data_IF_320261102324
#
_entry.id   IF_320261102324
#
_cell.length_a   1.000
_cell.length_b   1.000
_cell.length_c   1.000
_cell.angle_alpha   90.00
_cell.angle_beta   90.00
_cell.angle_gamma   90.00
#
_symmetry.space_group_name_H-M   'P 1'
#
loop_
_entity.id
_entity.type
_entity.pdbx_description
1 polymer ?
#
# COMPACT_ATOMS: atom_id res chain seq x y z
N UNK A 1 -23.00 33.18 54.24
CA UNK A 1 -23.85 32.92 53.03
C UNK A 1 -23.31 32.65 51.77
N UNK A 2 -22.43 32.25 51.24
CA UNK A 2 -21.74 32.22 49.75
C UNK A 2 -21.56 31.16 49.06
N UNK A 3 -22.21 31.19 48.56
CA UNK A 3 -22.16 29.70 47.71
C UNK A 3 -21.66 30.26 45.79
N UNK A 4 -21.10 29.44 45.57
CA UNK A 4 -20.72 28.95 44.34
C UNK A 4 -20.68 29.30 43.40
N UNK A 5 -19.52 29.65 42.36
CA UNK A 5 -19.86 29.49 41.04
C UNK A 5 -18.28 29.44 40.73
N UNK A 6 -17.89 28.15 40.92
CA UNK A 6 -16.72 27.74 39.67
C UNK A 6 -17.39 26.41 39.31
N UNK A 7 -17.52 26.12 38.40
CA UNK A 7 -17.60 24.72 37.39
C UNK A 7 -18.18 24.94 36.28
N UNK A 8 -17.75 25.75 35.30
CA UNK A 8 -18.54 26.13 33.82
C UNK A 8 -17.55 26.57 32.93
N UNK A 9 -15.90 26.63 33.21
CA UNK A 9 -15.30 26.95 32.36
C UNK A 9 -13.88 25.82 32.13
N UNK A 10 -14.38 24.68 32.73
CA UNK A 10 -13.12 23.73 33.23
C UNK A 10 -14.07 22.71 31.94
N UNK A 11 -14.94 22.28 31.89
CA UNK A 11 -15.25 21.51 30.55
C UNK A 11 -15.08 21.81 29.23
N UNK A 12 -15.16 23.00 28.98
CA UNK A 12 -14.87 23.58 27.33
C UNK A 12 -13.81 23.85 26.57
N UNK A 13 -12.70 23.06 27.59
CA UNK A 13 -11.17 22.81 27.20
C UNK A 13 -10.68 21.40 26.60
N UNK A 14 -11.72 20.68 26.68
CA UNK A 14 -11.54 19.21 26.41
C UNK A 14 -12.09 18.79 24.69
N UNK A 15 -12.89 19.42 24.09
CA UNK A 15 -13.79 19.14 23.36
C UNK A 15 -13.00 19.92 21.57
N UNK A 16 -11.57 20.26 21.95
CA UNK A 16 -11.00 21.36 20.85
C UNK A 16 -9.69 20.77 20.34
N UNK A 17 -9.56 19.14 19.98
CA UNK A 17 -8.55 18.30 19.95
C UNK A 17 -8.91 17.17 18.75
N UNK A 18 -9.70 17.24 17.83
CA UNK A 18 -10.01 16.20 17.65
C UNK A 18 -10.04 16.38 16.13
N UNK A 19 -10.23 17.47 15.21
CA UNK A 19 -10.78 17.47 13.90
C UNK A 19 -9.74 18.14 12.85
N UNK A 20 -8.60 17.75 13.02
CA UNK A 20 -7.67 18.34 12.20
C UNK A 20 -6.04 16.99 12.10
N UNK A 21 -6.67 16.11 12.86
CA UNK A 21 -5.78 14.77 12.61
C UNK A 21 -5.72 13.94 11.66
N UNK A 22 -4.84 13.47 11.19
CA UNK A 22 -4.37 12.51 9.85
C UNK A 22 -4.32 11.30 10.49
N UNK A 23 -4.38 10.09 10.31
CA UNK A 23 -3.93 8.59 10.65
C UNK A 23 -3.13 8.21 9.11
N UNK A 24 -1.92 7.95 9.52
CA UNK A 24 -1.37 7.44 8.11
C UNK A 24 -1.13 6.41 8.67
N UNK A 25 -0.86 5.28 6.97
CA UNK A 25 0.13 3.69 7.39
C UNK A 25 1.39 4.61 6.42
N UNK A 26 2.36 4.07 7.16
CA UNK A 26 3.61 4.59 7.06
C UNK A 26 4.34 3.16 5.80
N UNK A 27 5.47 3.44 5.21
CA UNK A 27 5.71 2.33 4.28
C UNK A 27 6.85 3.03 3.91
N UNK A 28 7.96 2.19 3.20
CA UNK A 28 8.85 2.57 2.31
C UNK A 28 9.01 2.15 0.63
N UNK A 29 9.49 3.13 0.34
CA UNK A 29 10.15 3.21 -1.25
C UNK A 29 11.35 3.47 -1.46
N UNK A 30 12.09 2.67 -1.53
CA UNK A 30 13.60 3.14 -2.09
C UNK A 30 14.38 3.64 -0.72
N UNK A 31 13.92 3.72 -0.03
CA UNK A 31 14.58 4.26 1.67
C UNK A 31 13.88 5.16 2.09
N UNK A 32 13.04 6.40 0.84
CA UNK A 32 12.28 6.94 1.25
C UNK A 32 10.46 7.04 2.00
N UNK A 33 10.28 7.65 3.16
CA UNK A 33 9.13 7.37 3.57
C UNK A 33 7.80 7.72 2.69
N UNK A 34 6.67 7.19 2.92
CA UNK A 34 5.37 7.29 2.30
C UNK A 34 4.32 7.11 3.30
N UNK A 35 3.32 7.58 2.88
CA UNK A 35 2.38 7.58 4.03
C UNK A 35 0.72 7.70 3.26
N UNK A 36 0.06 6.89 3.24
CA UNK A 36 -1.56 6.81 3.09
C UNK A 36 -2.03 6.74 4.20
N UNK A 37 -3.47 7.33 3.64
CA UNK A 37 -4.57 7.48 4.97
C UNK A 37 -5.33 5.87 5.20
N UNK A 38 -5.23 5.84 6.58
CA UNK A 38 -5.17 4.94 7.20
C UNK A 38 -6.60 4.35 6.82
N UNK A 39 -7.59 5.06 6.57
CA UNK A 39 -8.87 4.72 5.99
C UNK A 39 -9.10 3.95 4.47
N UNK A 40 -7.93 4.50 3.47
CA UNK A 40 -8.16 4.12 2.38
C UNK A 40 -7.79 2.96 2.42
N UNK A 41 -6.95 2.10 3.63
CA UNK A 41 -6.08 1.16 3.73
C UNK A 41 -6.92 -0.47 4.31
N UNK A 42 -7.37 -1.17 3.26
CA UNK A 42 -8.25 -2.59 3.56
C UNK A 42 -7.36 -3.37 4.31
N UNK A 43 -5.98 -4.09 4.15
CA UNK A 43 -5.26 -5.23 4.74
C UNK A 43 -4.32 -4.69 4.59
N UNK A 44 -3.22 -4.83 4.97
CA UNK A 44 -2.00 -5.42 4.84
C UNK A 44 -1.27 -7.11 4.71
N UNK A 45 -0.52 -7.67 3.62
CA UNK A 45 -0.32 -8.71 3.39
C UNK A 45 1.32 -9.28 3.11
N UNK A 46 1.96 -10.22 3.66
CA UNK A 46 3.33 -10.14 3.01
C UNK A 46 2.80 -10.88 1.25
N UNK A 47 3.87 -10.67 0.60
CA UNK A 47 3.87 -10.56 -0.62
C UNK A 47 3.74 -12.27 -1.13
N UNK A 48 3.06 -12.92 -1.54
CA UNK A 48 2.27 -13.87 -1.95
C UNK A 48 2.64 -14.25 -3.50
N UNK A 49 2.59 -15.23 -3.52
CA UNK A 49 2.84 -15.77 -5.13
C UNK A 49 2.00 -14.92 -5.78
N UNK A 50 2.67 -14.47 -6.85
CA UNK A 50 2.56 -13.09 -7.91
C UNK A 50 2.55 -14.01 -9.25
N UNK A 51 0.94 -13.71 -9.32
CA UNK A 51 0.86 -14.64 -11.25
C UNK A 51 1.12 -12.84 -12.41
N UNK A 52 1.49 -13.52 -13.62
CA UNK A 52 2.08 -12.14 -14.32
C UNK A 52 0.98 -12.19 -15.21
N UNK A 53 0.57 -11.13 -15.52
CA UNK A 53 -0.19 -10.39 -16.32
C UNK A 53 0.08 -10.72 -18.23
N UNK A 54 -0.06 -11.10 -19.29
CA UNK A 54 0.82 -10.92 -20.22
C UNK A 54 0.15 -9.76 -20.49
N UNK A 55 1.12 -8.89 -21.48
CA UNK A 55 1.09 -7.62 -21.77
C UNK A 55 0.24 -6.28 -21.31
N UNK A 56 0.56 -6.84 -19.69
CA UNK A 56 0.03 -5.42 -18.96
C UNK A 56 1.62 -4.30 -19.06
N UNK A 57 1.04 -3.61 -18.38
CA UNK A 57 1.69 -2.11 -18.12
C UNK A 57 2.84 -2.74 -17.40
N UNK A 58 4.21 -1.74 -17.49
CA UNK A 58 5.23 -2.61 -16.48
C UNK A 58 4.92 -1.79 -14.99
N UNK A 59 4.49 -1.42 -14.71
CA UNK A 59 4.11 -0.84 -13.21
C UNK A 59 2.80 -2.19 -12.49
N UNK A 60 2.33 -2.68 -13.81
CA UNK A 60 1.43 -3.76 -12.83
C UNK A 60 2.05 -4.93 -13.20
N UNK A 61 2.52 -5.73 -11.54
CA UNK A 61 3.61 -6.81 -11.10
C UNK A 61 2.89 -8.04 -11.73
N UNK A 62 1.56 -7.93 -11.40
CA UNK A 62 0.32 -9.20 -11.82
C UNK A 62 -0.44 -8.80 -10.85
N UNK A 63 -1.18 -10.28 -10.41
CA UNK A 63 -2.31 -10.79 -9.81
C UNK A 63 -2.34 -11.40 -8.71
N UNK A 64 -2.79 -11.49 -7.43
CA UNK A 64 -2.63 -12.42 -6.71
C UNK A 64 -4.26 -12.87 -6.46
N UNK A 65 -4.14 -13.90 -5.74
CA UNK A 65 -5.40 -14.50 -5.25
C UNK A 65 -5.56 -14.37 -3.33
N UNK A 66 -6.53 -13.84 -3.15
CA UNK A 66 -7.23 -13.82 -1.93
C UNK A 66 -7.89 -13.81 -1.18
N UNK A 67 -8.14 -14.89 -0.43
CA UNK A 67 -9.50 -16.11 -0.64
C UNK A 67 -10.07 -16.13 -1.45
N UNK A 68 -9.98 -16.12 -2.49
CA UNK A 68 -10.74 -16.20 -3.85
C UNK A 68 -11.42 -15.04 -4.72
N UNK A 69 -10.36 -13.61 -3.95
CA UNK A 69 -10.35 -12.70 -4.93
C UNK A 69 -9.48 -12.01 -5.32
N UNK A 70 -9.28 -11.71 -7.06
CA UNK A 70 -8.25 -11.64 -7.67
C UNK A 70 -7.63 -10.18 -7.47
N UNK A 71 -6.69 -9.90 -7.04
CA UNK A 71 -6.44 -8.80 -7.03
C UNK A 71 -5.15 -8.43 -7.30
N UNK A 72 -5.29 -7.28 -8.56
CA UNK A 72 -3.93 -6.98 -8.93
C UNK A 72 -3.11 -5.95 -8.12
N UNK A 73 -1.65 -6.59 -8.62
CA UNK A 73 -0.56 -5.62 -7.97
C UNK A 73 0.04 -4.75 -8.62
N UNK A 74 -0.22 -3.42 -8.21
CA UNK A 74 0.87 -2.55 -8.67
C UNK A 74 2.35 -2.12 -7.90
N UNK A 75 3.12 -2.41 -8.58
CA UNK A 75 4.64 -1.86 -8.15
C UNK A 75 4.47 -0.28 -7.78
N UNK A 76 4.94 0.16 -6.36
CA UNK A 76 4.64 1.74 -6.74
C UNK A 76 6.43 2.35 -7.14
N UNK A 77 7.59 1.49 -7.01
CA UNK A 77 8.63 2.38 -7.71
C UNK A 77 8.50 2.11 -8.86
N UNK A 78 8.23 1.26 -9.82
CA UNK A 78 7.79 1.49 -11.29
C UNK A 78 6.72 2.34 -12.03
N UNK A 79 6.09 2.41 -10.80
CA UNK A 79 4.92 3.28 -10.93
C UNK A 79 5.03 5.01 -10.80
N UNK A 80 5.92 5.08 -10.03
CA UNK A 80 6.83 6.94 -9.48
C UNK A 80 7.61 6.82 -10.18
N UNK A 81 8.28 5.93 -11.68
CA UNK A 81 9.92 5.90 -12.42
C UNK A 81 11.16 5.91 -12.06
N UNK A 82 10.72 5.15 -10.89
CA UNK A 82 12.13 5.29 -9.11
C UNK A 82 13.13 4.44 -9.89
N UNK A 83 13.64 4.70 -10.79
CA UNK A 83 15.06 4.02 -10.98
C UNK A 83 15.81 2.56 -10.06
N UNK A 84 15.66 1.52 -10.03
CA UNK A 84 16.35 0.47 -9.54
C UNK A 84 15.48 -0.08 -8.83
N UNK A 85 13.95 -0.37 -9.39
CA UNK A 85 12.71 -0.89 -8.78
C UNK A 85 12.78 -2.21 -8.28
N UNK A 86 13.90 -2.22 -7.72
CA UNK A 86 13.87 -3.74 -6.89
C UNK A 86 13.74 -3.86 -5.58
N UNK A 87 12.73 -4.43 -5.14
CA UNK A 87 12.18 -4.36 -3.79
C UNK A 87 13.37 -4.61 -2.63
N UNK A 88 13.59 -3.49 -1.74
CA UNK A 88 14.36 -3.97 -0.72
C UNK A 88 13.82 -4.83 0.59
N UNK A 89 14.19 -5.55 0.57
CA UNK A 89 13.71 -6.37 1.86
C UNK A 89 12.55 -7.43 1.61
N UNK A 90 11.69 -7.80 2.71
CA UNK A 90 11.07 -9.10 2.28
C UNK A 90 9.36 -8.49 1.45
N UNK A 91 9.53 -6.90 1.17
CA UNK A 91 8.01 -6.35 0.44
C UNK A 91 6.80 -6.36 1.18
N UNK A 92 5.94 -6.01 0.98
CA UNK A 92 4.83 -6.21 1.67
C UNK A 92 3.91 -5.61 0.64
N UNK A 93 2.08 -5.96 0.59
CA UNK A 93 1.26 -5.38 0.04
C UNK A 93 0.05 -4.86 0.51
N UNK A 94 0.15 -3.56 0.09
CA UNK A 94 -0.73 -2.61 0.76
C UNK A 94 -2.03 -2.73 0.17
N UNK A 95 -2.91 -3.46 0.87
CA UNK A 95 -4.76 -3.90 0.07
C UNK A 95 -5.30 -2.60 0.08
N UNK A 96 -5.90 -1.41 -0.57
CA UNK A 96 -6.51 -0.52 -0.65
C UNK A 96 -8.04 -0.73 -1.80
N UNK A 97 -8.86 0.28 -1.60
CA UNK A 97 -10.04 0.50 -2.54
C UNK A 97 -9.91 1.74 -3.30
N UNK A 98 -10.00 1.51 -4.62
CA UNK A 98 -10.11 2.68 -5.37
C UNK A 98 -11.30 2.78 -6.36
N UNK A 99 -12.31 3.40 -5.79
CA UNK A 99 -13.46 3.42 -6.63
C UNK A 99 -13.95 2.39 -6.01
N UNK A 100 -14.74 1.37 -7.04
CA UNK A 100 -14.97 0.28 -6.63
C UNK A 100 -14.09 -1.02 -6.78
N UNK A 101 -12.65 -0.56 -7.17
CA UNK A 101 -11.66 -1.39 -7.49
C UNK A 101 -10.90 -1.66 -5.92
N UNK A 102 -10.45 -3.41 -6.17
CA UNK A 102 -9.84 -3.42 -5.04
C UNK A 102 -8.44 -3.47 -5.43
N UNK A 103 -7.59 -3.40 -5.23
CA UNK A 103 -5.82 -2.95 -5.78
C UNK A 103 -4.78 -3.35 -4.76
N UNK A 104 -3.90 -3.90 -4.79
CA UNK A 104 -2.57 -3.87 -4.08
C UNK A 104 -1.26 -3.42 -4.50
N UNK A 105 -0.91 -2.27 -3.56
CA UNK A 105 0.32 -1.69 -3.87
C UNK A 105 1.39 -2.26 -3.41
N UNK A 106 2.75 -2.50 -3.92
CA UNK A 106 3.79 -3.42 -3.70
C UNK A 106 4.47 -2.29 -3.01
N UNK A 107 4.97 -2.47 -1.95
CA UNK A 107 6.22 -1.48 -1.22
C UNK A 107 7.17 -2.35 -0.76
N UNK A 108 8.52 -1.89 -0.62
CA UNK A 108 9.75 -2.47 0.40
C UNK A 108 9.24 -3.03 1.48
N UNK A 109 8.68 -1.96 2.05
CA UNK A 109 8.35 -2.23 4.10
C UNK A 109 7.12 -1.41 4.83
N UNK A 110 6.10 -2.11 5.68
CA UNK A 110 5.31 -1.27 6.05
C UNK A 110 6.17 -1.11 7.95
N UNK A 111 5.84 0.09 8.40
CA UNK A 111 6.42 0.40 8.99
C UNK A 111 5.50 0.53 10.20
N UNK A 112 4.82 1.75 10.61
CA UNK A 112 4.29 1.68 11.46
C UNK A 112 2.24 2.76 11.10
N UNK A 113 1.93 2.66 12.06
CA UNK A 113 0.79 3.65 11.83
C UNK A 113 0.99 4.96 12.55
N UNK A 114 0.89 6.13 12.19
CA UNK A 114 1.11 7.67 12.85
C UNK A 114 0.15 8.64 12.57
N UNK A 115 0.09 9.57 13.52
CA UNK A 115 -0.90 10.69 13.49
C UNK A 115 -0.02 11.84 13.41
N UNK A 116 -0.67 12.48 12.17
CA UNK A 116 -0.05 14.20 12.04
C UNK A 116 -1.15 15.01 12.18
N UNK A 117 -0.91 16.82 12.51
CA UNK A 117 -1.96 17.10 13.05
C UNK A 117 -1.14 17.56 11.33
N UNK A 118 -2.45 17.85 10.69
CA UNK A 118 -2.83 18.92 9.10
C UNK A 118 -1.90 19.97 9.19
N UNK A 119 -2.00 20.53 10.00
CA UNK A 119 -0.57 21.49 10.17
C UNK A 119 0.99 21.15 9.87
N UNK A 120 1.01 19.91 10.27
CA UNK A 120 2.19 19.55 9.63
C UNK A 120 2.28 18.58 8.77
N UNK A 121 1.46 19.14 7.59
CA UNK A 121 1.55 18.25 6.33
C UNK A 121 1.27 19.51 5.58
N UNK A 122 2.51 19.77 4.74
CA UNK A 122 2.71 20.89 3.81
C UNK A 122 2.15 20.64 2.68
N UNK A 123 1.22 21.71 1.63
CA UNK A 123 0.85 21.15 0.20
C UNK A 123 2.68 20.66 -0.10
N UNK A 124 2.42 19.97 -1.69
CA UNK A 124 3.53 19.93 -2.59
C UNK A 124 4.43 21.17 -3.28
N UNK A 125 5.64 21.36 -3.06
CA UNK A 125 6.18 22.91 -3.76
C UNK A 125 5.68 22.58 -5.32
N UNK A 126 5.45 24.12 -5.69
CA UNK A 126 5.81 23.85 -7.28
C UNK A 126 6.72 23.56 -8.16
N UNK A 127 7.75 22.71 -7.72
CA UNK A 127 9.51 22.10 -8.55
C UNK A 127 8.40 20.59 -8.01
N UNK A 128 8.00 20.26 -6.86
CA UNK A 128 7.29 18.40 -7.05
C UNK A 128 5.97 18.71 -7.55
N UNK A 129 5.13 19.42 -7.70
CA UNK A 129 3.77 19.66 -8.46
C UNK A 129 3.64 19.64 -9.45
N UNK A 130 3.78 18.65 -10.39
CA UNK A 130 3.22 18.13 -11.77
C UNK A 130 2.02 17.63 -11.87
N UNK A 131 1.89 17.57 -13.03
CA UNK A 131 0.86 16.16 -13.84
C UNK A 131 1.40 15.17 -13.40
N UNK A 132 2.62 14.36 -13.42
CA UNK A 132 2.81 13.25 -13.27
C UNK A 132 3.20 12.73 -11.69
N UNK A 133 2.89 14.06 -10.65
CA UNK A 133 2.56 14.02 -9.48
C UNK A 133 1.87 14.37 -8.78
N UNK A 134 0.70 14.33 -9.24
CA UNK A 134 -0.24 14.89 -8.43
C UNK A 134 -1.06 14.17 -7.10
N UNK A 135 -0.71 12.89 -7.23
CA UNK A 135 -1.01 12.02 -6.21
C UNK A 135 -0.56 11.76 -5.37
N UNK A 136 0.60 12.89 -5.06
CA UNK A 136 0.96 13.61 -4.03
C UNK A 136 0.23 14.54 -3.44
N UNK A 137 -0.45 14.40 -2.09
CA UNK A 137 -1.26 15.83 -1.55
C UNK A 137 -0.49 16.16 -0.63
N UNK A 138 0.68 16.08 -0.13
CA UNK A 138 1.77 16.56 0.96
C UNK A 138 2.60 16.38 1.13
N UNK A 139 3.68 16.87 2.24
CA UNK A 139 4.66 16.52 2.84
C UNK A 139 4.17 17.01 4.16
N UNK A 140 4.49 15.73 5.12
CA UNK A 140 4.28 15.68 6.41
C UNK A 140 5.51 15.73 7.13
N UNK A 141 5.63 16.45 7.75
CA UNK A 141 6.77 16.39 8.87
C UNK A 141 6.63 15.83 10.30
N UNK A 142 7.15 14.44 11.10
CA UNK A 142 7.06 13.85 12.20
C UNK A 142 8.14 13.69 12.87
N UNK A 143 8.14 14.62 14.04
CA UNK A 143 9.42 14.30 15.13
C UNK A 143 9.74 13.28 15.15
N UNK A 144 10.86 12.86 15.45
CA UNK A 144 11.65 11.57 15.94
C UNK A 144 12.85 12.03 16.46
N UNK A 145 12.80 12.13 17.67
CA UNK A 145 13.95 12.35 18.97
C UNK A 145 14.44 13.68 18.57
N UNK A 146 15.81 13.91 18.50
CA UNK A 146 16.33 15.39 17.88
C UNK A 146 16.60 15.75 16.27
N UNK A 147 15.12 14.89 15.52
CA UNK A 147 15.62 15.07 13.79
C UNK A 147 13.78 14.68 13.86
N UNK A 148 13.31 15.55 12.47
CA UNK A 148 12.72 15.17 12.16
C UNK A 148 12.41 14.09 10.35
N UNK A 149 11.67 13.49 10.60
CA UNK A 149 11.33 12.29 9.32
C UNK A 149 10.51 13.31 8.62
N UNK A 150 10.81 12.82 6.83
CA UNK A 150 9.81 13.76 6.08
C UNK A 150 8.87 12.41 5.98
N UNK A 151 7.56 12.29 5.78
CA UNK A 151 6.39 11.75 4.86
C UNK A 151 5.85 12.35 3.58
N UNK A 152 6.29 11.25 2.30
CA UNK A 152 5.39 11.86 1.38
C UNK A 152 3.92 11.09 1.55
N UNK A 153 2.65 12.35 1.36
CA UNK A 153 1.50 11.54 1.74
C UNK A 153 0.98 11.50 0.25
N UNK A 154 0.52 10.12 0.18
CA UNK A 154 -0.07 10.00 -1.10
C UNK A 154 -1.47 9.96 -1.16
N UNK A 155 -2.32 10.67 -2.13
CA UNK A 155 -3.62 10.23 -2.85
C UNK A 155 -3.82 8.57 -3.20
N UNK A 156 -4.28 8.15 -2.87
CA UNK A 156 -4.08 6.61 -3.48
C UNK A 156 -5.22 6.60 -4.41
N UNK A 157 -6.26 7.74 -4.36
CA UNK A 157 -7.31 7.88 -6.07
C UNK A 157 -6.59 7.86 -7.14
N UNK A 158 -5.42 9.04 -6.81
CA UNK A 158 -4.71 9.89 -7.75
C UNK A 158 -3.41 8.56 -8.24
N UNK A 159 -3.07 7.68 -7.67
CA UNK A 159 -1.91 7.62 -7.84
C UNK A 159 -2.25 6.57 -9.58
N UNK A 160 -3.23 5.91 -9.76
CA UNK A 160 -3.39 4.93 -10.70
C UNK A 160 -4.33 6.41 -11.84
N UNK A 161 -4.19 6.24 -13.07
CA UNK A 161 -4.97 7.91 -14.38
C UNK A 161 -6.19 6.64 -14.63
N UNK A 162 -7.16 7.41 -15.43
CA UNK A 162 -8.55 6.90 -15.77
C UNK A 162 -7.69 5.48 -16.55
N UNK A 163 -6.51 5.54 -17.46
CA UNK A 163 -6.45 4.48 -18.48
C UNK A 163 -6.23 3.28 -18.03
N UNK A 164 -5.33 3.79 -16.44
CA UNK A 164 -4.76 2.78 -15.72
C UNK A 164 -6.00 2.20 -15.01
N UNK A 165 -6.77 2.39 -14.47
CA UNK A 165 -8.01 2.40 -13.61
C UNK A 165 -8.73 1.44 -14.95
N UNK A 166 -8.95 1.95 -15.70
CA UNK A 166 -10.13 1.06 -16.56
C UNK A 166 -9.27 -0.04 -17.34
N UNK A 167 -7.65 -0.56 -17.05
CA UNK A 167 -7.00 -2.05 -17.67
C UNK A 167 -6.94 -2.55 -16.13
N UNK A 168 -6.97 -2.03 -15.02
CA UNK A 168 -7.28 -2.56 -13.36
C UNK A 168 -8.70 -3.21 -13.91
N UNK A 169 -9.37 -3.04 -14.23
CA UNK A 169 -10.95 -3.45 -13.87
C UNK A 169 -10.92 -4.90 -15.07
N UNK A 170 -10.40 -4.40 -16.30
CA UNK A 170 -10.24 -5.38 -17.34
C UNK A 170 -9.83 -6.71 -16.62
N UNK A 171 -8.63 -6.33 -16.19
CA UNK A 171 -7.37 -7.52 -15.63
C UNK A 171 -8.20 -8.15 -14.54
N UNK A 172 -9.09 -7.74 -13.44
CA UNK A 172 -9.94 -8.20 -11.75
C UNK A 172 -10.91 -9.05 -12.78
N UNK A 173 -11.43 -8.50 -14.06
CA UNK A 173 -13.04 -9.25 -14.40
C UNK A 173 -12.52 -10.23 -15.60
N UNK A 174 -11.63 -10.48 -15.86
CA UNK A 174 -11.03 -11.57 -16.65
C UNK A 174 -11.09 -12.64 -16.45
N UNK A 175 -11.74 -13.59 -16.60
CA UNK A 175 -11.79 -15.19 -16.98
C UNK A 175 -10.41 -15.80 -16.81
N UNK A 176 -9.60 -15.52 -17.79
CA UNK A 176 -8.29 -16.02 -18.33
C UNK A 176 -7.06 -15.50 -17.25
N UNK A 177 -7.65 -14.61 -16.64
CA UNK A 177 -6.78 -14.05 -15.39
C UNK A 177 -6.96 -15.46 -14.49
N UNK A 178 -7.94 -15.39 -14.28
CA UNK A 178 -8.48 -16.49 -12.99
C UNK A 178 -7.82 -17.89 -13.20
N UNK A 179 -8.05 -18.57 -14.63
CA UNK A 179 -7.94 -19.58 -15.16
C UNK A 179 -5.59 -19.77 -14.79
N UNK A 180 -5.31 -18.73 -15.24
CA UNK A 180 -4.11 -18.76 -14.96
C UNK A 180 -3.73 -19.25 -13.22
N UNK A 181 -3.90 -17.98 -13.03
CA UNK A 181 -3.90 -18.35 -11.55
C UNK A 181 -4.20 -19.98 -10.60
N UNK A 182 -5.18 -20.42 -11.21
CA UNK A 182 -5.73 -21.54 -10.66
C UNK A 182 -4.93 -22.52 -10.91
N UNK A 183 -4.33 -22.57 -12.41
CA UNK A 183 -3.42 -23.37 -13.15
C UNK A 183 -1.44 -23.48 -12.64
N UNK A 184 -1.48 -21.99 -11.87
CA UNK A 184 -0.08 -21.97 -11.11
C UNK A 184 -0.12 -22.85 -9.87
N UNK A 185 -1.27 -22.71 -8.71
CA UNK A 185 -1.44 -22.93 -7.66
C UNK A 185 -1.45 -24.86 -8.04
N UNK A 186 -1.99 -25.13 -9.14
CA UNK A 186 -1.87 -26.74 -9.36
C UNK A 186 -1.03 -27.14 -9.48
N UNK A 187 -0.01 -26.48 -10.01
CA UNK A 187 1.57 -27.35 -10.09
C UNK A 187 2.36 -27.10 -8.98
N UNK A 188 2.25 -26.94 -8.11
CA UNK A 188 3.06 -26.35 -7.04
C UNK A 188 2.85 -27.72 -5.91
N UNK A 189 1.83 -28.20 -6.50
CA UNK A 189 1.41 -29.64 -5.47
C UNK A 189 2.02 -30.71 -6.42
N UNK A 190 2.02 -31.11 -6.81
CA UNK A 190 2.28 -31.94 -8.14
C UNK A 190 4.77 -32.15 -7.60
N UNK A 191 4.78 -31.54 -7.52
CA UNK A 191 6.33 -32.02 -6.98
C UNK A 191 7.14 -32.25 -5.28
N UNK A 192 5.89 -32.51 -4.59
CA UNK A 192 6.08 -33.38 -3.38
C UNK A 192 6.11 -34.58 -3.43
N UNK A 193 6.10 -35.17 -4.43
CA UNK A 193 5.73 -37.34 -4.20
C UNK A 193 6.82 -37.76 -5.08
N UNK A 194 7.86 -37.46 -5.25
CA UNK A 194 8.89 -37.75 -5.99
C UNK A 194 10.35 -38.12 -5.60
N UNK A 195 10.37 -38.38 -4.43
CA UNK A 195 11.99 -39.05 -3.82
C UNK A 195 11.94 -40.11 -2.79
N UNK A 196 11.45 -41.44 -3.58
CA UNK A 196 11.48 -42.76 -2.74
C UNK A 196 12.30 -43.41 -3.64
N UNK A 197 13.97 -43.19 -3.73
CA UNK A 197 14.70 -43.74 -4.21
C UNK A 197 15.12 -45.26 -3.63
N UNK A 198 14.69 -46.51 -4.33
CA UNK A 198 15.46 -48.18 -3.62
C UNK A 198 16.51 -48.00 -3.25
N UNK A 199 17.28 -48.50 -1.99
CA UNK A 199 18.79 -49.11 -1.89
C UNK A 199 18.32 -50.08 -2.25
N UNK A 200 19.71 -50.16 -3.66
CA UNK A 200 19.93 -51.46 -4.09
C UNK A 200 20.92 -52.16 -3.09
N UNK A 201 21.22 -53.35 -3.00
CA UNK A 201 22.00 -54.40 -2.06
C UNK A 201 22.91 -54.24 -2.98
N UNK A 202 24.14 -54.33 -2.35
CA UNK A 202 25.29 -54.81 -2.98
C UNK A 202 25.47 -56.28 -2.19
N UNK A 203 25.81 -57.32 -2.16
CA UNK A 203 27.00 -58.51 -1.98
C UNK A 203 28.33 -58.13 -1.57
#
# INVERSE_FOLDING_TARGET
>A
MTGATETTEERERTATGSDNERQLVLFQLSGENYGVDIYSVQRLIQVPEVTKVPRAPAFVEGVIDVRGDIIPVINLLKRFGISDAELRGDGRIVITEIGDQIVGFLVDAVSEVTTLSEHDIEPPSAVVAGKDTDFISGIGKQAQGDSNILIIVLDVHKVLGDHEMAYIEQVAEHPAVAQAVEADAASDDATADAEEMPQEEIA
#
